data_IF_255136406711
#
_entry.id   IF_255136406711
#
_cell.length_a   1.000
_cell.length_b   1.000
_cell.length_c   1.000
_cell.angle_alpha   90.00
_cell.angle_beta   90.00
_cell.angle_gamma   90.00
#
_symmetry.space_group_name_H-M   'P 1'
#
loop_
_entity.id
_entity.type
_entity.pdbx_description
1 polymer ?
#
# COMPACT_ATOMS: atom_id res chain seq x y z
N UNK A 1 -6.12 25.47 4.72
CA UNK A 1 -5.32 24.90 3.67
C UNK A 1 -4.40 23.59 3.48
N UNK A 2 -3.54 23.80 4.10
CA UNK A 2 -2.18 22.96 4.23
C UNK A 2 -2.62 21.44 4.76
N UNK A 3 -3.76 21.13 5.65
CA UNK A 3 -4.25 20.26 6.09
C UNK A 3 -4.69 19.28 5.19
N UNK A 4 -5.67 20.03 4.23
CA UNK A 4 -6.21 19.20 3.40
C UNK A 4 -5.30 18.86 1.99
N UNK A 5 -4.70 19.70 2.05
CA UNK A 5 -2.88 19.36 0.79
C UNK A 5 -2.80 18.36 1.40
N UNK A 6 -2.20 18.07 2.69
CA UNK A 6 -1.25 17.11 3.22
C UNK A 6 -2.06 15.43 3.21
N UNK A 7 -3.21 15.58 3.51
CA UNK A 7 -4.23 14.78 3.42
C UNK A 7 -4.19 14.13 1.99
N UNK A 8 -4.81 15.71 0.73
CA UNK A 8 -4.54 14.79 -0.79
C UNK A 8 -3.18 14.02 -1.16
N UNK A 9 -2.15 14.68 -0.52
CA UNK A 9 -0.59 13.93 -1.07
C UNK A 9 -0.90 12.52 -0.09
N UNK A 10 -1.20 12.53 1.07
CA UNK A 10 -1.36 11.32 1.63
C UNK A 10 -2.16 9.95 0.68
N UNK A 11 -3.24 10.42 0.49
CA UNK A 11 -4.06 9.75 -0.25
C UNK A 11 -3.72 9.45 -1.90
N UNK A 12 -2.64 10.34 -2.68
CA UNK A 12 -2.83 9.83 -3.79
C UNK A 12 -1.31 10.09 -4.26
N UNK A 13 -0.43 9.94 -3.40
CA UNK A 13 1.23 10.38 -3.91
C UNK A 13 1.41 8.85 -4.33
N UNK A 14 0.47 7.65 -3.81
CA UNK A 14 1.15 6.33 -4.43
C UNK A 14 0.88 6.35 -5.70
N UNK A 15 -0.14 6.50 -6.32
CA UNK A 15 -0.62 6.16 -7.48
C UNK A 15 -0.15 7.31 -8.07
N UNK A 16 0.13 8.45 -7.75
CA UNK A 16 0.78 9.26 -8.78
C UNK A 16 2.39 8.87 -9.51
N UNK A 17 2.56 8.72 -7.95
CA UNK A 17 4.46 8.18 -8.18
C UNK A 17 4.56 6.89 -8.84
N UNK A 18 3.74 5.80 -9.22
CA UNK A 18 3.59 4.72 -10.08
C UNK A 18 3.52 5.28 -11.30
N UNK A 19 2.02 6.46 -11.32
CA UNK A 19 1.93 6.94 -12.90
C UNK A 19 3.23 7.80 -13.21
N UNK A 20 3.46 8.68 -12.88
CA UNK A 20 4.56 9.35 -13.28
C UNK A 20 5.99 8.62 -13.89
N UNK A 21 6.26 7.16 -13.01
CA UNK A 21 7.32 6.38 -13.46
C UNK A 21 6.41 5.47 -14.53
N UNK A 22 5.57 5.05 -14.90
CA UNK A 22 4.99 4.63 -15.70
C UNK A 22 4.77 5.38 -16.59
N UNK A 23 4.92 6.40 -16.81
CA UNK A 23 4.54 7.80 -18.04
C UNK A 23 3.22 7.67 -18.83
N UNK A 24 2.29 7.74 -17.28
CA UNK A 24 0.40 7.88 -17.46
C UNK A 24 0.36 9.03 -16.77
N UNK A 25 -0.74 9.58 -17.10
CA UNK A 25 -1.55 10.59 -16.52
C UNK A 25 -2.32 10.10 -14.77
N UNK A 26 -1.42 10.33 -13.88
CA UNK A 26 -2.48 10.12 -12.35
C UNK A 26 -4.12 9.84 -12.66
N UNK A 27 -4.48 9.29 -11.65
CA UNK A 27 -5.95 9.06 -11.59
C UNK A 27 -6.88 9.99 -11.05
N UNK A 28 -6.06 10.99 -9.91
CA UNK A 28 -6.67 12.14 -10.39
C UNK A 28 -7.31 13.16 -11.32
N UNK A 29 -6.40 13.57 -12.23
CA UNK A 29 -6.50 13.60 -14.03
C UNK A 29 -7.40 12.92 -14.47
N UNK A 30 -7.49 11.83 -14.63
CA UNK A 30 -8.37 10.62 -15.84
C UNK A 30 -9.47 10.67 -15.54
N UNK A 31 -9.51 10.27 -13.64
CA UNK A 31 -10.91 10.22 -13.32
C UNK A 31 -11.14 11.38 -12.05
N UNK A 32 -12.71 11.29 -12.36
CA UNK A 32 -13.55 12.03 -11.37
C UNK A 32 -13.52 11.80 -9.61
N UNK A 33 -13.10 10.41 -9.65
CA UNK A 33 -13.51 9.57 -8.65
C UNK A 33 -12.65 10.30 -7.18
N UNK A 34 -11.27 10.25 -7.62
CA UNK A 34 -10.59 10.82 -6.51
C UNK A 34 -11.25 11.89 -5.47
N UNK A 35 -11.18 13.01 -6.58
CA UNK A 35 -12.01 14.02 -6.10
C UNK A 35 -14.08 13.85 -5.90
N UNK A 36 -14.43 12.96 -5.54
CA UNK A 36 -15.56 13.30 -5.69
C UNK A 36 -15.87 11.95 -4.13
N UNK A 37 -14.44 11.75 -3.75
CA UNK A 37 -14.33 10.73 -2.58
C UNK A 37 -13.29 11.22 -1.35
N UNK A 38 -12.46 11.93 -1.71
CA UNK A 38 -11.46 12.31 -1.02
C UNK A 38 -11.64 14.05 -0.27
N UNK A 39 -11.50 14.96 -1.46
CA UNK A 39 -12.01 16.26 -0.41
C UNK A 39 -13.67 16.05 0.11
N UNK A 40 -14.68 15.85 -0.33
CA UNK A 40 -15.92 15.02 0.74
C UNK A 40 -15.34 14.56 2.24
N UNK A 41 -14.98 13.37 2.00
CA UNK A 41 -14.49 12.71 3.65
C UNK A 41 -13.47 13.77 4.14
N UNK A 42 -12.83 14.60 3.50
CA UNK A 42 -11.87 15.79 4.39
C UNK A 42 -12.54 16.50 4.84
N UNK A 43 -13.58 17.09 4.40
CA UNK A 43 -14.59 18.61 4.15
C UNK A 43 -15.79 17.78 5.35
N UNK A 44 -16.05 16.63 5.42
CA UNK A 44 -16.76 15.66 6.76
C UNK A 44 -16.15 15.21 8.02
N UNK A 45 -14.83 15.15 7.56
CA UNK A 45 -14.54 14.53 8.87
C UNK A 45 -13.65 15.20 9.52
N UNK A 46 -12.99 16.39 8.99
CA UNK A 46 -11.62 17.11 10.01
C UNK A 46 -12.40 18.63 10.48
N UNK A 47 -13.16 19.33 9.26
CA UNK A 47 -13.45 20.32 10.11
C UNK A 47 -14.58 20.51 10.79
N UNK A 48 -15.27 19.27 10.51
CA UNK A 48 -16.96 19.08 11.69
C UNK A 48 -16.18 18.34 13.18
N UNK A 49 -15.06 18.15 13.41
CA UNK A 49 -14.43 17.37 14.06
C UNK A 49 -15.19 15.93 14.02
N UNK A 50 -15.92 15.08 13.48
CA UNK A 50 -16.00 14.18 13.62
C UNK A 50 -15.21 13.42 13.70
N UNK A 51 -13.91 13.09 13.08
CA UNK A 51 -13.04 12.77 13.57
C UNK A 51 -12.41 12.20 14.81
N UNK A 52 -12.11 13.63 14.99
CA UNK A 52 -12.20 13.41 16.69
C UNK A 52 -12.62 13.12 17.96
N UNK A 53 -14.22 13.06 17.57
CA UNK A 53 -15.49 13.28 18.35
C UNK A 53 -15.11 11.31 18.35
N UNK A 54 -14.91 10.73 17.16
CA UNK A 54 -14.95 9.06 17.04
C UNK A 54 -13.39 8.72 17.79
N UNK A 55 -12.44 9.03 17.91
CA UNK A 55 -10.75 8.85 18.57
C UNK A 55 -11.63 9.36 19.99
N UNK A 56 -12.46 10.08 20.61
CA UNK A 56 -12.08 10.10 21.68
C UNK A 56 -13.69 9.45 22.34
N UNK A 57 -14.48 9.21 21.38
CA UNK A 57 -15.41 7.93 22.38
C UNK A 57 -14.96 6.37 21.86
N UNK A 58 -14.69 5.96 21.07
CA UNK A 58 -14.31 4.45 21.07
C UNK A 58 -12.91 4.30 21.39
N UNK A 59 -12.83 2.95 22.17
CA UNK A 59 -11.63 2.67 22.14
C UNK A 59 -10.50 2.70 20.92
N UNK A 60 -9.38 3.41 21.58
CA UNK A 60 -8.24 3.36 20.51
C UNK A 60 -7.79 1.98 19.49
N UNK A 61 -7.54 0.99 20.17
CA UNK A 61 -7.39 -0.29 19.89
C UNK A 61 -8.67 -0.75 18.61
N UNK A 62 -9.60 -0.55 18.70
CA UNK A 62 -10.54 -0.68 17.60
C UNK A 62 -10.43 -0.13 16.54
N UNK A 63 -10.15 1.70 16.80
CA UNK A 63 -10.08 2.34 15.59
C UNK A 63 -8.71 2.25 14.92
N UNK A 64 -7.67 1.38 15.82
CA UNK A 64 -6.45 1.62 14.90
C UNK A 64 -6.45 -0.12 14.01
N UNK A 65 -7.26 -0.81 14.69
CA UNK A 65 -7.72 -1.72 13.91
C UNK A 65 -8.23 -2.24 12.95
N UNK A 66 -9.34 -0.84 12.59
CA UNK A 66 -10.45 -0.77 11.38
C UNK A 66 -9.89 -0.21 10.58
N UNK A 67 -9.05 1.00 10.83
CA UNK A 67 -8.29 1.49 10.34
C UNK A 67 -6.79 1.37 9.57
N UNK A 68 -6.06 -0.13 10.67
CA UNK A 68 -5.30 -0.86 9.76
C UNK A 68 -5.97 -1.66 9.04
N UNK A 69 -7.52 -2.38 9.10
CA UNK A 69 -7.65 -2.99 8.20
C UNK A 69 -8.09 -2.48 7.05
N UNK A 70 -8.75 -0.84 6.96
CA UNK A 70 -9.30 -0.07 5.65
C UNK A 70 -7.99 0.05 4.87
N UNK A 71 -6.64 0.61 4.96
CA UNK A 71 -5.33 0.60 4.42
C UNK A 71 -5.05 -0.35 4.20
N UNK A 72 -5.20 -1.54 5.28
CA UNK A 72 -4.92 -2.98 4.01
C UNK A 72 -5.18 -3.25 2.67
N UNK A 73 -6.92 -2.44 2.69
CA UNK A 73 -7.64 -3.12 1.40
C UNK A 73 -7.11 -1.99 0.86
N UNK A 74 -6.96 -0.75 1.13
CA UNK A 74 -6.32 0.26 -0.08
C UNK A 74 -5.22 0.06 -0.84
N UNK A 75 -4.27 -0.64 0.29
CA UNK A 75 -2.41 -0.82 -0.22
C UNK A 75 -2.86 -1.98 -0.89
N UNK A 76 -3.13 -3.11 -0.65
CA UNK A 76 -3.67 -4.54 -1.29
C UNK A 76 -4.37 -4.02 -2.76
N UNK A 77 -5.64 -2.87 -3.27
CA UNK A 77 -6.08 -2.42 -4.28
C UNK A 77 -4.64 -2.18 -5.15
N UNK A 78 -3.87 -0.91 -4.38
CA UNK A 78 -2.69 -0.29 -5.19
C UNK A 78 -1.60 -1.28 -6.08
N UNK A 79 -1.42 -2.48 -4.99
CA UNK A 79 -0.96 -3.40 -5.73
C UNK A 79 -0.79 -4.22 -6.79
N UNK A 80 -2.56 -4.72 -6.81
CA UNK A 80 -3.00 -5.53 -7.44
C UNK A 80 -3.15 -4.59 -8.53
N UNK A 81 -2.79 -3.29 -8.18
CA UNK A 81 -3.29 -2.15 -10.11
C UNK A 81 -1.86 -2.14 -10.19
N UNK A 82 -1.02 -2.46 -10.26
CA UNK A 82 0.52 -2.18 -10.99
C UNK A 82 0.66 -2.99 -12.04
N UNK A 83 0.13 -4.28 -12.37
CA UNK A 83 0.05 -4.93 -14.09
C UNK A 83 -0.61 -4.99 -14.46
N UNK A 84 -1.88 -4.27 -14.08
CA UNK A 84 -2.52 -3.11 -15.64
C UNK A 84 -1.89 -2.51 -15.82
N UNK A 85 -1.59 -1.61 -14.67
CA UNK A 85 -0.86 0.07 -14.79
C UNK A 85 0.54 0.12 -15.66
N UNK A 86 1.18 -1.28 -15.25
CA UNK A 86 2.64 -1.29 -16.28
C UNK A 86 2.09 -1.87 -17.78
N UNK A 87 1.43 -2.70 -17.61
CA UNK A 87 1.04 -3.39 -19.16
C UNK A 87 0.27 -1.66 -20.42
N UNK A 88 -0.20 -1.05 -19.60
CA UNK A 88 -1.02 -0.13 -19.86
C UNK A 88 -0.06 0.91 -20.25
N UNK A 89 1.23 1.02 -19.82
CA UNK A 89 2.57 2.00 -20.26
C UNK A 89 2.93 1.72 -21.24
N UNK A 90 3.11 0.34 -22.03
CA UNK A 90 3.86 0.29 -23.20
C UNK A 90 5.30 0.54 -22.62
N UNK A 91 6.23 0.47 -21.65
CA UNK A 91 7.27 0.37 -21.20
C UNK A 91 7.93 -0.85 -20.81
N UNK A 92 7.05 -2.32 -20.88
CA UNK A 92 7.20 -3.70 -20.32
C UNK A 92 6.42 -4.24 -21.74
N UNK A 93 7.39 -5.30 -22.47
CA UNK A 93 6.69 -5.79 -23.35
C UNK A 93 5.49 -7.04 -22.91
N UNK A 94 4.57 -7.18 -23.67
CA UNK A 94 3.51 -8.48 -23.36
C UNK A 94 4.49 -9.52 -23.18
N UNK A 95 4.05 -10.33 -21.85
CA UNK A 95 4.47 -11.58 -22.34
C UNK A 95 3.60 -11.99 -23.40
N UNK A 96 4.39 -13.63 -23.64
CA UNK A 96 3.86 -14.33 -25.07
C UNK A 96 2.66 -14.86 -25.18
N UNK A 97 1.96 -15.28 -23.93
CA UNK A 97 0.62 -15.70 -23.25
C UNK A 97 -0.49 -13.93 -23.45
N UNK A 98 -0.09 -13.16 -24.30
CA UNK A 98 -0.77 -11.53 -24.48
C UNK A 98 -1.46 -11.28 -23.53
N UNK A 99 -1.56 -11.67 -21.95
CA UNK A 99 -2.23 -11.19 -20.92
C UNK A 99 -1.50 -10.26 -19.70
N UNK A 100 -0.32 -10.22 -20.09
CA UNK A 100 0.08 -9.43 -19.00
C UNK A 100 1.75 -8.85 -19.42
N UNK A 101 1.98 -7.15 -18.58
CA UNK A 101 3.20 -7.44 -18.70
C UNK A 101 4.55 -8.21 -18.04
N UNK A 102 5.40 -8.05 -19.23
CA UNK A 102 6.88 -9.00 -18.19
C UNK A 102 7.42 -7.34 -17.46
N UNK A 103 7.19 -8.11 -15.66
CA UNK A 103 7.49 -7.62 -14.81
C UNK A 103 8.55 -7.70 -14.08
N UNK A 104 9.45 -7.85 -14.07
CA UNK A 104 10.63 -8.55 -13.06
C UNK A 104 10.00 -8.79 -11.74
N UNK A 105 10.04 -9.80 -11.30
CA UNK A 105 9.82 -9.94 -9.74
C UNK A 105 10.33 -8.46 -8.77
N UNK A 106 11.66 -8.00 -8.84
CA UNK A 106 11.94 -6.97 -8.39
C UNK A 106 11.89 -5.47 -8.87
N UNK A 107 11.00 -5.51 -9.91
CA UNK A 107 11.11 -3.93 -10.27
C UNK A 107 9.19 -4.15 -9.96
N UNK A 108 8.26 -5.28 -9.96
CA UNK A 108 7.06 -5.55 -9.01
C UNK A 108 7.12 -4.97 -7.30
N UNK A 109 8.30 -5.25 -6.47
CA UNK A 109 8.62 -5.32 -5.18
C UNK A 109 8.77 -4.02 -5.14
N UNK A 110 9.32 -3.61 -5.98
CA UNK A 110 9.79 -1.63 -5.98
C UNK A 110 8.94 -0.73 -5.98
N UNK A 111 7.87 -1.30 -7.16
CA UNK A 111 6.97 -0.57 -7.03
C UNK A 111 5.76 -0.93 -6.40
N UNK A 112 5.33 -1.95 -5.44
CA UNK A 112 4.55 -2.12 -4.66
C UNK A 112 5.17 -1.20 -3.20
N UNK A 113 6.62 -1.23 -2.76
CA UNK A 113 6.69 -0.13 -1.90
C UNK A 113 6.50 1.01 -2.13
N UNK A 114 6.60 1.34 -3.46
CA UNK A 114 6.34 2.78 -3.55
C UNK A 114 5.12 3.40 -3.70
N UNK A 115 4.46 2.51 -4.19
CA UNK A 115 3.04 2.76 -4.28
C UNK A 115 2.28 2.29 -3.22
N UNK A 116 2.43 2.32 -1.99
CA UNK A 116 2.46 2.17 -1.27
C UNK A 116 3.18 2.70 0.31
N UNK A 117 4.41 3.49 0.11
CA UNK A 117 4.75 4.33 0.93
C UNK A 117 4.99 5.49 0.80
N UNK A 118 4.54 6.11 -0.97
CA UNK A 118 5.36 7.12 -1.04
C UNK A 118 4.02 8.49 -0.77
N UNK A 119 3.36 8.63 0.12
CA UNK A 119 2.50 9.16 0.67
C UNK A 119 3.08 9.56 2.27
N UNK A 120 3.50 8.65 2.83
CA UNK A 120 4.28 8.96 3.98
C UNK A 120 5.64 9.70 4.15
N UNK A 121 6.37 8.81 3.11
CA UNK A 121 7.52 9.54 2.72
C UNK A 121 7.81 10.59 2.30
N UNK A 122 6.17 11.64 0.94
CA UNK A 122 6.13 13.22 1.11
C UNK A 122 6.26 13.72 1.90
N UNK A 123 4.70 13.48 2.88
CA UNK A 123 4.28 14.33 4.20
C UNK A 123 5.44 14.38 5.10
N UNK A 124 6.52 12.90 5.23
CA UNK A 124 7.58 13.18 6.09
C UNK A 124 8.65 13.84 5.32
N UNK A 125 8.58 14.25 4.34
CA UNK A 125 9.35 15.16 3.27
C UNK A 125 9.35 16.56 3.59
N UNK A 126 7.80 16.72 3.47
CA UNK A 126 7.65 17.93 3.17
C UNK A 126 7.12 19.02 4.70
N UNK A 127 7.01 17.75 5.91
CA UNK A 127 6.55 17.98 6.99
C UNK A 127 5.05 18.86 7.10
N UNK A 128 4.16 18.11 6.12
CA UNK A 128 2.60 18.48 5.97
C UNK A 128 2.03 17.92 6.94
N UNK A 129 2.58 17.32 7.85
CA UNK A 129 1.80 17.23 9.06
C UNK A 129 1.81 18.09 10.77
N UNK A 130 2.79 19.55 9.82
CA UNK A 130 3.03 20.49 10.82
C UNK A 130 2.56 21.65 10.40
N UNK A 131 2.39 22.95 10.98
CA UNK A 131 2.20 24.21 10.94
C UNK A 131 2.71 25.03 9.99
N UNK A 132 4.11 24.58 9.25
CA UNK A 132 4.83 25.28 9.11
C UNK A 132 5.58 24.14 8.25
N UNK A 133 5.53 24.34 6.62
CA UNK A 133 6.31 23.59 5.83
C UNK A 133 7.98 23.68 5.63
N UNK A 134 8.17 22.38 6.01
CA UNK A 134 10.08 22.30 5.86
C UNK A 134 10.61 21.03 5.61
N UNK A 135 11.21 20.83 4.79
CA UNK A 135 12.29 20.04 4.02
C UNK A 135 12.88 18.94 5.57
N UNK A 136 12.25 18.22 5.97
CA UNK A 136 12.79 16.91 6.88
C UNK A 136 13.16 16.10 6.56
N UNK A 137 13.94 14.78 7.04
CA UNK A 137 14.88 13.64 6.64
C UNK A 137 13.31 12.59 6.69
N UNK A 138 12.99 12.28 5.37
CA UNK A 138 11.70 11.24 5.67
C UNK A 138 11.86 10.14 6.71
N UNK A 139 10.79 9.33 7.68
CA UNK A 139 10.88 8.76 8.44
C UNK A 139 11.43 7.57 8.19
N UNK A 140 11.71 7.08 7.19
CA UNK A 140 12.40 5.99 6.70
C UNK A 140 14.26 5.58 6.74
N UNK A 141 14.59 7.35 6.75
CA UNK A 141 15.90 7.20 6.79
C UNK A 141 16.43 8.15 7.59
N UNK A 142 15.49 8.24 8.68
CA UNK A 142 15.74 8.56 9.97
C UNK A 142 16.97 7.88 10.99
N UNK A 143 18.49 8.24 11.51
CA UNK A 143 18.91 7.17 11.91
C UNK A 143 17.94 6.98 13.20
N UNK A 144 18.31 5.85 13.62
CA UNK A 144 17.56 4.60 14.64
C UNK A 144 15.94 4.46 14.34
N UNK A 145 15.74 4.76 13.38
CA UNK A 145 14.36 4.11 12.56
C UNK A 145 14.10 2.96 12.94
N UNK A 146 15.10 2.28 12.41
CA UNK A 146 14.87 0.92 12.88
C UNK A 146 13.49 -0.26 12.17
N UNK A 147 14.24 -1.48 12.15
CA UNK A 147 13.06 -2.14 11.00
C UNK A 147 11.54 -1.92 11.35
N UNK A 148 10.98 -1.30 12.39
CA UNK A 148 9.97 -0.91 12.73
C UNK A 148 9.25 0.26 12.25
N UNK A 149 10.31 1.31 11.70
CA UNK A 149 9.82 2.61 10.55
C UNK A 149 9.65 2.59 9.31
N UNK A 150 10.70 1.20 8.75
CA UNK A 150 10.61 0.86 7.19
C UNK A 150 9.70 -0.24 7.26
N UNK A 151 8.74 -1.04 8.19
CA UNK A 151 8.29 -1.81 7.92
C UNK A 151 7.23 -1.23 6.83
N UNK A 152 6.70 -0.65 6.66
CA UNK A 152 5.22 -0.36 5.53
C UNK A 152 6.10 -0.47 4.38
N UNK A 153 7.40 -0.23 4.31
CA UNK A 153 8.25 0.04 3.04
C UNK A 153 8.59 -2.02 2.01
N UNK A 154 9.15 -2.76 3.24
CA UNK A 154 9.18 -3.90 3.47
C UNK A 154 7.79 -4.65 3.16
N UNK A 155 7.11 -4.14 3.82
CA UNK A 155 5.89 -5.69 3.89
C UNK A 155 5.04 -5.22 2.24
N UNK A 156 5.36 -3.98 2.26
CA UNK A 156 4.63 -3.42 1.00
C UNK A 156 5.39 -4.56 -0.36
N UNK A 157 6.98 -4.16 -0.45
CA UNK A 157 7.37 -5.32 -1.37
C UNK A 157 7.39 -6.44 -0.96
N UNK A 158 7.19 -7.16 -0.01
CA UNK A 158 7.16 -8.38 0.05
C UNK A 158 5.59 -8.80 -0.46
N UNK A 159 4.37 -8.17 -0.15
CA UNK A 159 2.73 -8.35 -0.18
C UNK A 159 3.20 -8.15 -2.02
N UNK A 160 3.96 -7.29 -2.53
CA UNK A 160 4.01 -7.01 -3.98
C UNK A 160 4.77 -8.14 -4.52
N UNK A 161 5.62 -8.59 -3.93
CA UNK A 161 6.41 -10.31 -4.92
C UNK A 161 5.63 -11.27 -4.36
N UNK A 162 4.58 -11.31 -3.60
CA UNK A 162 4.26 -12.31 -2.96
C UNK A 162 2.46 -12.27 -4.01
N UNK A 163 1.89 -11.41 -4.45
CA UNK A 163 0.89 -11.28 -5.32
C UNK A 163 1.21 -11.21 -6.58
N UNK A 164 2.42 -11.04 -6.78
CA UNK A 164 3.29 -11.02 -8.39
C UNK A 164 3.49 -12.53 -8.36
N UNK A 165 3.82 -13.40 -7.24
CA UNK A 165 4.52 -14.76 -8.15
C UNK A 165 3.28 -15.43 -7.83
N UNK A 166 2.07 -15.51 -6.87
CA UNK A 166 0.51 -16.00 -6.84
C UNK A 166 -0.14 -15.60 -8.50
N UNK A 167 0.20 -14.82 -8.76
CA UNK A 167 -0.63 -14.36 -9.87
C UNK A 167 0.72 -14.51 -11.71
N UNK A 168 1.59 -14.75 -11.48
CA UNK A 168 2.28 -14.83 -12.43
C UNK A 168 2.75 -16.61 -12.66
N UNK A 169 3.33 -17.15 -11.64
CA UNK A 169 3.88 -18.41 -11.53
C UNK A 169 2.92 -19.46 -11.72
N UNK A 170 3.02 -20.16 -12.67
CA UNK A 170 2.36 -21.28 -12.85
C UNK A 170 2.84 -22.91 -12.16
N UNK A 171 1.37 -23.53 -11.92
CA UNK A 171 1.76 -24.76 -11.04
C UNK A 171 2.65 -25.90 -11.56
N UNK A 172 3.47 -25.75 -13.00
CA UNK A 172 4.18 -26.18 -13.95
C UNK A 172 5.68 -25.69 -12.86
N UNK A 173 5.81 -25.01 -13.22
CA UNK A 173 7.09 -23.79 -12.94
C UNK A 173 7.54 -23.94 -11.41
N UNK A 174 6.94 -24.18 -10.98
CA UNK A 174 6.62 -24.59 -9.03
C UNK A 174 6.94 -26.18 -8.80
N UNK A 175 6.72 -27.03 -9.54
CA UNK A 175 6.69 -28.23 -8.99
C UNK A 175 7.85 -28.56 -9.91
N UNK A 176 8.23 -28.42 -10.83
CA UNK A 176 9.74 -28.60 -11.98
C UNK A 176 10.72 -27.96 -10.68
N UNK A 177 10.94 -26.61 -10.25
CA UNK A 177 11.79 -26.13 -9.62
C UNK A 177 12.23 -26.46 -8.11
N UNK A 178 10.73 -27.32 -7.56
CA UNK A 178 10.67 -27.67 -6.03
C UNK A 178 10.77 -28.78 -5.99
N UNK A 179 10.59 -29.93 -7.26
CA UNK A 179 10.55 -31.23 -6.98
C UNK A 179 9.52 -32.24 -6.33
N UNK A 180 8.17 -31.21 -5.93
CA UNK A 180 6.94 -31.88 -5.84
C UNK A 180 5.94 -32.37 -6.40
N UNK A 181 6.38 -33.83 -6.53
CA UNK A 181 5.32 -34.38 -7.23
C UNK A 181 3.65 -34.41 -6.96
N UNK A 182 2.98 -33.33 -7.10
CA UNK A 182 1.66 -32.83 -7.21
C UNK A 182 0.97 -33.76 -8.06
N UNK A 183 0.33 -34.43 -8.15
CA UNK A 183 -0.60 -35.27 -9.24
C UNK A 183 -2.20 -34.15 -8.99
N UNK A 184 -2.06 -32.73 -9.62
CA UNK A 184 -3.58 -32.47 -10.34
C UNK A 184 -2.97 -30.97 -11.31
N UNK A 185 -3.72 -31.67 -11.91
CA UNK A 185 -4.34 -30.24 -13.15
C UNK A 185 -2.88 -29.84 -14.07
N UNK A 186 -2.64 -30.70 -15.49
CA UNK A 186 -2.14 -30.26 -16.39
C UNK A 186 -2.99 -29.04 -16.89
N UNK A 187 -2.54 -27.54 -16.70
CA UNK A 187 -3.40 -26.93 -17.53
C UNK A 187 -2.33 -25.09 -17.02
N UNK A 188 -1.96 -24.23 -18.23
CA UNK A 188 -1.57 -23.07 -18.03
C UNK A 188 -1.91 -22.15 -17.26
N UNK A 189 -3.13 -22.35 -16.64
CA UNK A 189 -3.39 -21.75 -15.33
C UNK A 189 -2.78 -21.48 -14.59
N UNK A 190 -2.86 -19.92 -14.15
CA UNK A 190 -1.92 -19.23 -13.36
C UNK A 190 -2.32 -20.01 -11.48
N UNK A 191 -1.58 -19.55 -10.78
CA UNK A 191 -1.06 -20.27 -9.61
C UNK A 191 -2.51 -19.95 -8.95
N UNK A 192 -3.05 -18.86 -8.69
CA UNK A 192 -4.30 -18.27 -8.18
C UNK A 192 -4.73 -17.22 -8.95
N UNK A 193 -6.24 -16.87 -9.01
CA UNK A 193 -6.84 -15.69 -9.64
C UNK A 193 -6.54 -14.60 -9.64
N UNK A 194 -6.91 -13.60 -9.74
CA UNK A 194 -6.14 -12.58 -9.42
C UNK A 194 -6.95 -11.43 -7.87
N UNK A 195 -8.14 -12.28 -7.93
CA UNK A 195 -9.03 -11.85 -6.86
C UNK A 195 -8.49 -12.45 -5.32
N UNK A 196 -8.30 -13.74 -5.64
CA UNK A 196 -7.81 -14.60 -4.58
C UNK A 196 -6.13 -14.00 -4.08
N UNK A 197 -5.59 -13.70 -5.14
CA UNK A 197 -4.43 -13.23 -4.70
C UNK A 197 -4.11 -12.28 -4.25
N UNK A 198 -5.41 -11.32 -4.74
CA UNK A 198 -5.19 -9.76 -3.85
C UNK A 198 -5.85 -9.81 -2.29
N UNK A 199 -7.08 -10.91 -2.15
CA UNK A 199 -7.26 -11.04 -0.96
C UNK A 199 -5.72 -11.85 -0.09
N UNK A 200 -5.32 -12.72 -0.58
CA UNK A 200 -3.99 -12.90 0.34
C UNK A 200 -3.17 -11.90 0.71
N UNK A 201 -3.02 -11.11 -0.27
CA UNK A 201 -1.99 -9.74 -0.31
C UNK A 201 -2.68 -8.72 0.74
N UNK A 202 -3.80 -8.58 1.03
CA UNK A 202 -4.89 -7.91 2.05
C UNK A 202 -4.78 -8.22 3.13
N UNK A 203 -4.98 -9.60 3.46
CA UNK A 203 -5.07 -10.11 4.54
C UNK A 203 -3.42 -9.97 5.23
N UNK A 204 -2.28 -10.34 4.91
CA UNK A 204 -1.00 -9.88 5.01
C UNK A 204 -0.76 -8.64 5.26
N UNK A 205 -0.78 -7.71 4.50
CA UNK A 205 -0.73 -6.55 4.92
C UNK A 205 -1.35 -6.02 6.12
N UNK A 206 -2.78 -6.46 5.98
CA UNK A 206 -3.79 -6.29 7.70
C UNK A 206 -3.08 -6.68 8.68
N UNK A 207 -2.57 -8.02 8.89
CA UNK A 207 -2.00 -8.31 9.78
C UNK A 207 -0.74 -8.03 10.31
N UNK A 208 -0.27 -7.06 9.20
CA UNK A 208 1.43 -6.35 9.50
C UNK A 208 0.64 -4.56 10.32
N UNK A 209 -0.04 -4.42 9.45
CA UNK A 209 -1.06 -2.97 10.04
C UNK A 209 -1.16 -3.10 11.16
N UNK A 210 -2.24 -3.81 11.64
CA UNK A 210 -2.95 -4.64 12.93
C UNK A 210 -1.26 -4.92 13.69
N UNK A 211 -0.78 -5.37 13.80
CA UNK A 211 0.18 -5.58 15.03
C UNK A 211 0.54 -4.63 15.10
N UNK A 212 1.18 -3.65 14.28
CA UNK A 212 1.69 -2.18 14.15
C UNK A 212 0.92 -1.21 15.25
N UNK A 213 -0.51 -1.15 14.97
CA UNK A 213 -1.45 -0.62 15.37
C UNK A 213 -1.36 -0.95 17.18
N UNK A 214 -1.70 -2.39 17.34
CA UNK A 214 -1.39 -2.59 18.62
C UNK A 214 -0.46 -3.18 19.60
N UNK A 215 1.09 -2.79 18.85
CA UNK A 215 2.14 -2.77 19.76
C UNK A 215 2.23 -1.39 19.68
N UNK A 216 1.87 -0.02 18.86
CA UNK A 216 1.75 0.99 19.38
C UNK A 216 1.02 1.53 20.49
N UNK A 217 -0.20 0.86 20.50
CA UNK A 217 -1.39 1.57 21.50
C UNK A 217 -0.38 0.83 22.90
N UNK A 218 -0.39 0.06 23.18
CA UNK A 218 0.64 -0.95 23.70
C UNK A 218 1.80 0.15 24.77
N UNK A 219 2.48 0.43 23.79
CA UNK A 219 3.78 1.31 24.16
C UNK A 219 3.24 2.66 24.08
N UNK A 220 2.02 3.19 24.21
CA UNK A 220 1.57 4.62 24.98
C UNK A 220 0.75 4.56 26.24
N UNK A 221 -0.10 3.32 26.31
CA UNK A 221 -0.25 3.00 27.77
C UNK A 221 0.90 3.34 28.57
N UNK A 222 2.02 2.13 28.03
CA UNK A 222 3.20 1.89 29.53
C UNK A 222 4.14 3.34 30.20
N UNK A 223 3.83 4.42 28.88
CA UNK A 223 4.32 5.49 29.07
C UNK A 223 3.64 6.51 30.08
N UNK A 224 2.25 6.11 29.79
CA UNK A 224 1.19 7.05 31.32
C UNK A 224 1.22 6.39 32.51
N UNK A 225 1.88 5.35 32.69
CA UNK A 225 2.17 4.20 34.09
C UNK A 225 3.33 5.23 34.67
N UNK A 226 4.53 5.82 34.14
CA UNK A 226 5.30 6.10 34.48
C UNK A 226 6.00 8.01 34.87
N UNK A 227 4.78 7.93 34.49
CA UNK A 227 4.36 9.46 34.67
C UNK A 227 3.45 9.78 35.69
#
# INVERSE_FOLDING_TARGET
>A
MQDLFGFLVMAWAGNTALSLLLARPPAWLSSPTPWLVYPPVYLLLVPTGLAARAVHRLPPVLIDTLAAAVDALSRGAAIASIGPMAHASGKFPAHPTGQRAEISPWTYAILSALAVSAGGFLVSLFSLHEPAYRLAVPSVFRRGAGAWATMDVWAAGLAGLGYWAMVTLRVEDVQQRFGVAASMANGEAPLMHSLAARTVCVLFLGSVLVLRAVRCSYRGARKKVTE
#
